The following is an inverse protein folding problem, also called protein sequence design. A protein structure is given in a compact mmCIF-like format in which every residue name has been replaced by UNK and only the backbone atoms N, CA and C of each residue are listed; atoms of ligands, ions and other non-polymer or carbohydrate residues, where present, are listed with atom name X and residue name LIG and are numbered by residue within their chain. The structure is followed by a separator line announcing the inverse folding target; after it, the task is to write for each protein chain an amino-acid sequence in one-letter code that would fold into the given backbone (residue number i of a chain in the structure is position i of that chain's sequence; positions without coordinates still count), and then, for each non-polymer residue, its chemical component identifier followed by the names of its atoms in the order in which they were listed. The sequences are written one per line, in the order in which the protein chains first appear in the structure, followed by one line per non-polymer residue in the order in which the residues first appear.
data_IF_200731417735
#
_entry.id   IF_200731417735
#
_cell.length_a   1.000
_cell.length_b   1.000
_cell.length_c   1.000
_cell.angle_alpha   90.00
_cell.angle_beta   90.00
_cell.angle_gamma   90.00
#
_symmetry.space_group_name_H-M   'P 1'
#
loop_
_entity.id
_entity.type
_entity.pdbx_description
1 polymer ?
#
# COMPACT_ATOMS: atom_id res chain seq x y z
N UNK A 1 -7.30 8.07 22.27
CA UNK A 1 -6.71 7.62 21.04
C UNK A 1 -5.73 6.64 21.01
N UNK A 2 -5.22 5.48 21.06
CA UNK A 2 -3.47 5.20 21.47
C UNK A 2 -3.28 4.27 20.14
N UNK A 3 -2.01 4.33 19.68
CA UNK A 3 -1.38 3.24 18.61
C UNK A 3 -1.38 1.96 19.01
N UNK A 4 -1.91 0.96 18.58
CA UNK A 4 -1.53 -0.19 18.51
C UNK A 4 -0.31 -0.59 19.56
N UNK A 5 0.04 -1.41 20.28
CA UNK A 5 1.32 -2.11 20.73
C UNK A 5 2.33 -2.14 19.72
N UNK A 6 3.44 -2.27 19.72
CA UNK A 6 4.40 -2.66 18.63
C UNK A 6 4.65 -1.34 17.47
N UNK A 7 3.87 -0.29 17.99
CA UNK A 7 4.52 0.42 17.18
C UNK A 7 5.53 1.60 17.10
N UNK A 8 6.37 1.72 16.65
CA UNK A 8 7.51 2.81 16.94
C UNK A 8 7.47 3.58 17.58
N UNK A 9 8.39 4.22 18.47
CA UNK A 9 8.64 5.66 18.88
C UNK A 9 8.49 6.81 18.52
N UNK A 10 9.33 6.52 16.89
CA UNK A 10 9.10 7.47 15.68
C UNK A 10 7.96 7.36 15.01
N UNK A 11 6.75 7.11 15.15
CA UNK A 11 5.58 7.17 15.23
C UNK A 11 5.20 8.33 15.31
N UNK A 12 4.27 9.46 14.18
CA UNK A 12 3.81 10.58 14.19
C UNK A 12 2.52 10.43 13.49
N UNK A 13 2.31 9.43 12.20
CA UNK A 13 1.12 9.16 11.43
C UNK A 13 1.19 7.77 11.66
N UNK A 14 -0.49 6.97 12.29
CA UNK A 14 -0.75 5.08 11.91
C UNK A 14 -2.25 5.37 11.55
N UNK A 15 -1.99 4.77 10.61
CA UNK A 15 -3.01 4.44 9.70
C UNK A 15 -3.50 2.59 10.27
N UNK A 16 -4.50 2.39 11.29
CA UNK A 16 -4.82 1.36 11.93
C UNK A 16 -6.09 0.73 10.58
N UNK A 17 -5.72 -0.88 10.20
CA UNK A 17 -6.46 -1.30 9.58
C UNK A 17 -6.68 -2.90 10.04
N UNK A 18 -8.18 -2.52 10.69
CA UNK A 18 -8.84 -4.02 11.52
C UNK A 18 -9.61 -4.68 10.40
N UNK A 19 -9.24 -5.81 9.87
CA UNK A 19 -10.25 -6.37 9.15
C UNK A 19 -11.30 -7.53 9.74
N UNK A 20 -11.89 -7.64 8.84
CA UNK A 20 -13.46 -8.74 8.59
C UNK A 20 -13.21 -9.08 7.77
N UNK A 21 -13.02 -10.26 7.39
CA UNK A 21 -12.99 -10.84 5.91
C UNK A 21 -12.79 -9.89 4.96
N UNK A 22 -13.10 -10.00 3.95
CA UNK A 22 -12.27 -9.03 3.15
C UNK A 22 -12.80 -7.20 2.99
N UNK A 23 -13.29 -6.75 4.28
CA UNK A 23 -13.53 -6.00 4.60
C UNK A 23 -12.54 -5.41 5.70
N UNK A 24 -12.61 -4.27 6.19
CA UNK A 24 -12.07 -3.61 7.09
C UNK A 24 -12.78 -1.96 7.61
N UNK A 25 -12.31 -2.17 9.12
CA UNK A 25 -12.22 -0.23 9.17
C UNK A 25 -11.34 0.25 10.03
N UNK A 26 -11.16 1.00 8.68
CA UNK A 26 -9.81 2.06 8.66
C UNK A 26 -9.62 3.49 9.97
N UNK A 27 -8.60 2.96 10.76
CA UNK A 27 -8.54 4.69 11.74
C UNK A 27 -7.16 5.62 11.07
N UNK A 28 -7.19 6.81 11.56
CA UNK A 28 -5.96 7.26 10.81
C UNK A 28 -5.76 8.34 12.52
N UNK A 29 -4.84 8.33 13.07
CA UNK A 29 -4.35 8.07 14.66
C UNK A 29 -2.75 9.49 14.35
N UNK A 30 -2.97 11.04 14.42
CA UNK A 30 -2.16 11.53 14.79
C UNK A 30 -1.66 11.99 15.74
N UNK A 31 0.11 11.94 15.78
CA UNK A 31 0.83 12.38 17.39
C UNK A 31 0.69 14.63 17.12
N UNK A 32 -0.43 14.74 18.24
CA UNK A 32 0.35 15.87 18.42
C UNK A 32 1.04 16.54 19.89
N UNK A 33 1.60 17.35 20.16
CA UNK A 33 2.32 17.88 21.00
C UNK A 33 1.72 17.34 22.47
N UNK A 34 0.53 17.66 22.60
CA UNK A 34 -0.87 17.37 23.54
C UNK A 34 -0.66 15.78 23.80
N UNK A 35 -0.30 14.59 22.57
CA UNK A 35 -0.39 13.11 22.66
C UNK A 35 -1.45 12.56 21.21
N UNK A 36 -1.60 11.77 21.23
CA UNK A 36 -2.42 11.12 20.10
C UNK A 36 -3.91 11.46 20.13
N UNK A 37 -4.35 11.76 18.89
CA UNK A 37 -5.69 11.76 18.75
C UNK A 37 -6.19 10.90 17.46
N UNK A 38 -7.27 11.00 17.40
CA UNK A 38 -7.74 10.08 16.34
C UNK A 38 -8.30 11.29 15.38
N UNK A 39 -7.89 11.26 14.10
CA UNK A 39 -8.31 12.58 12.85
C UNK A 39 -9.27 11.60 12.16
N UNK A 40 -9.27 10.47 11.70
CA UNK A 40 -10.38 9.67 11.17
C UNK A 40 -10.97 8.24 11.87
N UNK A 41 -11.82 8.29 12.36
CA UNK A 41 -11.80 6.76 12.64
C UNK A 41 -13.46 6.04 11.48
N UNK A 42 -13.53 4.41 11.84
CA UNK A 42 -14.06 3.84 11.30
C UNK A 42 -14.42 4.14 9.58
N UNK A 43 -13.22 4.83 8.93
CA UNK A 43 -13.16 4.43 7.74
C UNK A 43 -13.49 3.20 6.92
N UNK A 44 -14.69 3.11 6.21
CA UNK A 44 -14.98 1.47 5.42
C UNK A 44 -13.94 1.58 4.61
N UNK A 45 -13.27 0.41 4.40
CA UNK A 45 -12.16 0.19 3.64
C UNK A 45 -12.93 -1.85 3.40
N UNK A 46 -11.41 -1.93 1.84
CA UNK A 46 -12.02 -3.25 1.45
C UNK A 46 -9.83 -3.63 1.59
N UNK A 47 -10.07 -4.91 2.07
CA UNK A 47 -8.45 -5.65 2.12
C UNK A 47 -8.68 -6.94 1.56
N UNK A 48 -7.92 -7.79 1.10
CA UNK A 48 -7.28 -9.00 0.14
C UNK A 48 -8.70 -9.48 0.35
N UNK A 49 -9.14 -10.54 -0.75
CA UNK A 49 -10.09 -11.74 -0.78
C UNK A 49 -10.61 -12.18 -0.09
N UNK A 50 -9.14 -12.76 0.51
CA UNK A 50 -9.16 -13.94 1.62
C UNK A 50 -8.45 -13.67 2.49
N UNK A 51 -8.62 -12.27 2.63
CA UNK A 51 -8.90 -11.27 4.44
C UNK A 51 -7.61 -11.10 4.57
N UNK A 52 -6.78 -10.96 6.00
CA UNK A 52 -5.38 -10.81 5.84
C UNK A 52 -4.88 -12.09 6.55
N UNK A 53 -3.73 -12.07 6.66
CA UNK A 53 -2.64 -12.70 7.42
C UNK A 53 -1.17 -12.60 7.80
N UNK A 54 -0.21 -13.02 8.56
CA UNK A 54 0.39 -12.41 9.17
C UNK A 54 1.63 -12.40 7.87
N UNK A 55 2.84 -11.46 8.03
CA UNK A 55 3.75 -11.68 6.38
C UNK A 55 4.22 -12.72 6.36
N UNK A 56 5.02 -13.46 7.49
CA UNK A 56 5.70 -14.89 7.75
C UNK A 56 4.62 -16.08 7.45
N UNK A 57 3.70 -15.96 7.31
CA UNK A 57 2.79 -17.19 7.06
C UNK A 57 2.20 -16.83 5.70
N UNK A 58 2.11 -15.84 4.46
CA UNK A 58 2.04 -15.67 3.64
C UNK A 58 2.64 -15.80 2.28
N UNK A 59 2.35 -15.85 1.42
CA UNK A 59 2.51 -16.15 -0.16
C UNK A 59 2.03 -15.01 -1.20
N UNK A 60 3.07 -14.50 -1.72
CA UNK A 60 2.62 -13.87 -3.09
C UNK A 60 1.69 -14.30 -3.83
N UNK A 61 0.42 -13.74 -4.15
CA UNK A 61 -0.73 -13.87 -5.05
C UNK A 61 -2.02 -14.77 -4.26
N UNK A 62 -1.97 -14.92 -3.01
CA UNK A 62 -2.47 -15.69 -2.18
C UNK A 62 -3.73 -14.85 -1.48
N UNK A 63 -3.88 -13.50 -2.33
CA UNK A 63 -4.94 -12.99 -2.00
C UNK A 63 -5.26 -12.55 -0.84
N UNK A 64 -4.68 -12.71 0.46
CA UNK A 64 -4.73 -11.71 1.69
C UNK A 64 -3.90 -10.68 1.75
N UNK A 65 -3.97 -9.46 2.72
CA UNK A 65 -3.13 -8.66 2.79
C UNK A 65 -2.68 -8.78 4.31
N UNK A 66 -0.90 -9.03 3.72
CA UNK A 66 -0.21 -8.56 4.66
C UNK A 66 -0.68 -7.88 6.70
N UNK A 67 -0.72 -9.19 7.43
CA UNK A 67 -0.97 -8.16 8.85
C UNK A 67 0.80 -7.85 9.34
N UNK A 68 0.63 -7.30 10.14
CA UNK A 68 1.83 -6.78 10.70
C UNK A 68 1.97 -4.82 10.90
N UNK A 69 3.44 -4.63 11.02
CA UNK A 69 3.24 -2.71 11.51
C UNK A 69 4.33 -2.82 10.35
N UNK A 70 3.96 -1.44 9.76
CA UNK A 70 4.64 -1.42 8.20
C UNK A 70 5.02 -0.46 8.44
N UNK A 71 5.88 0.48 7.93
CA UNK A 71 6.13 2.13 7.56
C UNK A 71 5.65 2.15 6.30
N UNK A 72 5.39 3.18 5.91
CA UNK A 72 5.34 4.25 4.75
C UNK A 72 6.82 4.14 4.41
N UNK A 73 6.53 2.84 3.48
CA UNK A 73 8.04 2.38 2.10
C UNK A 73 8.11 3.83 1.55
N UNK A 74 9.33 3.82 0.88
CA UNK A 74 10.16 5.19 -0.27
C UNK A 74 10.17 3.82 -1.59
N UNK A 75 10.13 4.51 -2.69
CA UNK A 75 10.65 3.10 -3.66
C UNK A 75 11.26 4.03 -4.60
N UNK A 76 12.47 3.52 -5.18
CA UNK A 76 13.24 4.27 -6.17
C UNK A 76 13.11 4.34 -7.05
N UNK A 77 12.12 4.80 -8.61
CA UNK A 77 11.96 5.01 -9.73
C UNK A 77 13.12 4.88 -10.77
N UNK A 78 13.25 3.98 -11.74
CA UNK A 78 13.90 4.09 -12.73
C UNK A 78 14.68 5.10 -13.28
N UNK A 79 14.07 6.33 -13.34
CA UNK A 79 14.50 8.15 -13.68
C UNK A 79 14.91 8.41 -11.94
N UNK A 80 15.22 7.60 -11.28
CA UNK A 80 16.12 8.01 -9.92
C UNK A 80 14.96 8.96 -9.12
N UNK A 81 13.97 8.70 -9.14
CA UNK A 81 12.79 9.68 -8.46
C UNK A 81 12.69 8.41 -7.02
N UNK A 82 12.55 9.18 -5.65
CA UNK A 82 12.03 8.62 -4.78
C UNK A 82 11.07 9.03 -4.25
N UNK A 83 10.31 8.25 -4.24
CA UNK A 83 8.58 8.95 -3.70
C UNK A 83 8.59 7.32 -2.94
N UNK A 84 6.40 8.05 -2.07
CA UNK A 84 5.82 7.37 -1.21
C UNK A 84 4.49 7.22 -1.48
N UNK A 85 4.38 7.93 -2.37
CA UNK A 85 3.06 7.99 -2.77
C UNK A 85 2.84 8.34 -4.26
N UNK A 86 1.82 7.80 -4.92
CA UNK A 86 1.70 7.83 -6.54
C UNK A 86 0.64 7.56 -7.07
N UNK A 87 0.25 7.93 -8.55
CA UNK A 87 -0.94 7.71 -8.78
C UNK A 87 -1.32 8.52 -10.55
N UNK A 88 -2.37 7.93 -10.90
CA UNK A 88 -2.67 8.11 -12.40
C UNK A 88 -3.85 9.56 -12.06
N UNK A 89 -4.04 9.48 -10.67
CA UNK A 89 -4.60 11.23 -10.67
C UNK A 89 -3.77 12.29 -10.28
N UNK A 90 -4.43 13.38 -9.86
CA UNK A 90 -3.66 14.69 -9.60
C UNK A 90 -2.87 14.30 -8.14
N UNK A 91 -1.91 15.11 -7.47
CA UNK A 91 -0.81 15.29 -6.12
C UNK A 91 -2.29 15.64 -5.49
N UNK A 92 -2.62 14.26 -3.96
CA UNK A 92 -3.13 14.67 -3.23
C UNK A 92 -2.59 15.66 -2.18
N UNK A 93 -1.16 15.99 -2.78
CA UNK A 93 -0.47 17.15 -1.65
C UNK A 93 -0.23 16.31 -0.23
N UNK A 94 0.46 17.20 0.60
CA UNK A 94 1.09 16.75 1.52
C UNK A 94 2.54 16.42 1.71
N UNK A 95 2.95 15.76 2.76
CA UNK A 95 4.75 15.93 3.06
C UNK A 95 5.35 14.79 2.24
N UNK A 96 4.38 13.83 1.82
CA UNK A 96 5.34 12.49 0.98
C UNK A 96 5.37 12.71 -0.30
N UNK A 97 6.37 12.61 -0.62
CA UNK A 97 6.65 12.80 -2.46
C UNK A 97 5.85 11.78 -3.24
N UNK A 98 5.46 12.57 -4.28
CA UNK A 98 4.76 12.10 -5.64
C UNK A 98 5.47 11.42 -6.45
N UNK A 99 4.69 10.66 -7.30
CA UNK A 99 5.02 10.38 -8.36
C UNK A 99 3.56 10.43 -9.41
N UNK A 100 3.76 11.03 -10.41
CA UNK A 100 3.16 10.48 -11.09
C UNK A 100 3.33 9.46 -11.96
N UNK A 101 1.88 8.99 -12.25
CA UNK A 101 2.51 7.09 -13.28
C UNK A 101 2.59 8.02 -14.45
N UNK A 102 3.66 7.05 -15.55
CA UNK A 102 4.16 7.65 -16.54
C UNK A 102 3.97 5.92 -17.28
N UNK A 103 3.68 6.72 -18.67
CA UNK A 103 3.73 5.39 -19.54
C UNK A 103 5.14 4.64 -19.34
N UNK A 104 4.77 3.51 -19.44
CA UNK A 104 5.88 2.40 -18.91
C UNK A 104 6.09 1.97 -17.57
N UNK A 105 5.45 2.48 -17.14
CA UNK A 105 5.70 1.94 -15.18
C UNK A 105 5.13 0.64 -14.97
N UNK A 106 6.23 -0.28 -14.90
CA UNK A 106 5.48 -1.58 -14.68
C UNK A 106 5.95 -2.03 -12.96
N UNK A 107 5.25 -2.21 -12.09
CA UNK A 107 5.72 -3.06 -11.07
C UNK A 107 5.81 -4.37 -11.26
N UNK A 108 7.13 -4.79 -10.41
CA UNK A 108 6.77 -6.67 -10.76
C UNK A 108 6.73 -6.66 -9.24
N UNK A 109 5.31 -7.98 -9.98
CA UNK A 109 5.09 -8.98 -8.49
C UNK A 109 4.81 -10.93 -9.26
N UNK A 110 5.65 -10.89 -10.27
CA UNK A 110 6.62 -11.69 -10.81
C UNK A 110 7.45 -12.81 -9.75
N UNK A 111 7.20 -13.49 -8.85
CA UNK A 111 8.31 -14.16 -7.99
C UNK A 111 9.42 -14.97 -8.23
N UNK A 112 10.66 -14.64 -7.68
CA UNK A 112 11.78 -15.30 -7.80
C UNK A 112 12.96 -14.14 -9.38
N UNK A 113 12.56 -13.47 -9.63
CA UNK A 113 12.29 -12.39 -10.62
C UNK A 113 13.27 -11.09 -9.61
N UNK A 114 14.65 -10.67 -10.03
CA UNK A 114 15.18 -9.51 -9.92
C UNK A 114 14.31 -8.15 -9.76
N UNK A 115 12.90 -8.18 -10.61
CA UNK A 115 12.27 -7.18 -10.20
C UNK A 115 11.02 -7.50 -9.16
N UNK A 116 10.99 -8.30 -8.40
CA UNK A 116 10.00 -8.46 -7.70
C UNK A 116 10.02 -7.38 -6.76
N UNK A 117 8.42 -6.80 -6.38
CA UNK A 117 8.04 -5.97 -5.35
C UNK A 117 9.30 -4.24 -5.89
N UNK A 118 9.48 -4.30 -7.44
CA UNK A 118 10.01 -3.23 -8.18
C UNK A 118 9.26 -2.22 -8.83
N UNK A 119 8.86 -1.59 -9.24
CA UNK A 119 8.72 -0.37 -10.87
C UNK A 119 10.22 -0.70 -11.40
N UNK A 120 9.47 -1.12 -12.97
CA UNK A 120 10.64 -1.14 -13.74
C UNK A 120 10.09 -0.32 -14.86
N UNK A 121 11.14 0.21 -15.99
CA UNK A 121 10.06 0.28 -17.53
C UNK A 121 10.01 -0.88 -18.31
N UNK A 122 8.51 -1.07 -18.36
CA UNK A 122 8.12 -1.69 -19.64
C UNK A 122 7.45 -1.16 -20.82
N UNK A 123 7.61 -1.72 -22.08
CA UNK A 123 6.47 -1.96 -22.85
C UNK A 123 4.95 -1.91 -22.73
N UNK A 124 3.79 -1.37 -22.87
CA UNK A 124 2.35 -1.86 -22.12
C UNK A 124 1.99 -2.93 -22.57
N UNK A 125 2.17 -3.81 -23.55
CA UNK A 125 2.64 -5.25 -23.65
C UNK A 125 3.14 -6.04 -23.33
N UNK A 126 4.28 -5.67 -22.45
CA UNK A 126 5.25 -6.61 -22.04
C UNK A 126 5.42 -6.64 -20.44
N UNK A 127 4.56 -6.18 -19.84
CA UNK A 127 4.36 -6.14 -18.45
C UNK A 127 3.48 -7.66 -18.08
N UNK A 128 3.92 -8.30 -17.80
CA UNK A 128 3.43 -9.73 -17.46
C UNK A 128 2.54 -9.65 -16.72
N UNK A 129 1.50 -10.72 -16.65
CA UNK A 129 0.68 -10.94 -15.23
C UNK A 129 1.83 -12.11 -14.48
N UNK A 130 1.33 -11.62 -12.95
CA UNK A 130 0.85 -10.79 -12.38
C UNK A 130 1.33 -9.32 -11.92
N UNK A 131 2.73 -9.01 -12.55
CA UNK A 131 3.45 -7.75 -12.81
C UNK A 131 2.08 -6.47 -13.50
N UNK A 132 2.08 -5.63 -12.59
CA UNK A 132 1.19 -4.40 -12.45
C UNK A 132 1.64 -3.11 -13.01
N UNK A 133 0.71 -3.24 -14.67
CA UNK A 133 0.81 -1.95 -15.72
C UNK A 133 0.41 -1.20 -15.24
N UNK A 134 0.94 -0.04 -14.23
CA UNK A 134 0.22 0.91 -13.22
C UNK A 134 -0.69 2.08 -14.06
N UNK A 135 -0.46 2.52 -15.84
CA UNK A 135 -1.41 3.04 -15.98
C UNK A 135 -2.65 2.39 -16.46
N UNK A 136 -2.62 1.26 -16.37
CA UNK A 136 -4.13 0.55 -16.59
C UNK A 136 -4.77 0.44 -15.27
N UNK A 137 -4.28 1.22 -14.70
CA UNK A 137 -5.04 1.03 -13.19
C UNK A 137 -5.37 2.52 -12.65
N UNK A 138 -6.12 3.62 -13.58
CA UNK A 138 -6.66 4.47 -13.96
C UNK A 138 -7.54 4.97 -12.57
N UNK A 139 -8.05 4.13 -12.40
CA UNK A 139 -9.49 4.30 -10.68
C UNK A 139 -8.46 3.84 -9.39
N UNK A 140 -8.21 2.54 -9.42
CA UNK A 140 -7.77 1.79 -8.11
C UNK A 140 -6.46 2.86 -7.80
N UNK A 141 -5.88 3.05 -9.18
CA UNK A 141 -4.30 3.66 -8.71
C UNK A 141 -4.59 5.27 -9.47
N UNK A 142 -5.56 5.65 -9.18
CA UNK A 142 -5.94 7.40 -9.14
C UNK A 142 -4.62 8.19 -8.29
N UNK A 143 -4.63 7.74 -6.73
CA UNK A 143 -3.82 7.98 -6.11
C UNK A 143 -3.61 6.44 -5.05
N UNK A 144 -1.99 6.60 -4.68
CA UNK A 144 -1.90 5.09 -4.16
C UNK A 144 -0.77 5.27 -2.96
N UNK A 145 -0.38 4.78 -1.96
CA UNK A 145 0.86 4.97 -1.02
C UNK A 145 1.33 3.75 -1.07
N UNK A 146 2.50 3.33 -1.12
CA UNK A 146 3.54 2.57 -0.84
C UNK A 146 3.27 1.74 0.91
N UNK A 147 2.86 0.56 0.92
CA UNK A 147 2.97 -0.07 2.02
C UNK A 147 4.32 -0.72 2.23
N UNK A 148 4.90 -0.64 3.36
CA UNK A 148 6.11 -1.34 3.47
C UNK A 148 6.41 -3.15 3.65
N UNK A 149 5.42 -3.41 3.35
CA UNK A 149 5.31 -4.91 3.45
C UNK A 149 5.86 -5.47 2.45
N UNK A 150 7.33 -6.51 2.54
CA UNK A 150 8.45 -7.31 2.29
C UNK A 150 8.93 -5.73 1.46
N UNK A 151 9.39 -4.68 1.93
CA UNK A 151 10.41 -3.88 1.79
C UNK A 151 11.46 -3.55 2.59
N UNK A 152 12.78 -3.59 2.58
CA UNK A 152 13.97 -3.37 3.21
C UNK A 152 15.31 -4.45 2.88
N UNK A 153 16.14 -4.44 3.63
CA UNK A 153 17.58 -4.96 3.46
C UNK A 153 16.69 -6.66 3.97
N UNK A 154 16.98 -7.17 3.27
CA UNK A 154 16.47 -8.68 3.20
C UNK A 154 14.80 -8.76 2.72
N UNK A 155 14.35 -8.42 1.56
CA UNK A 155 13.52 -8.67 1.24
C UNK A 155 13.19 -9.93 0.64
N UNK A 156 12.25 -10.48 1.23
CA UNK A 156 11.59 -12.21 0.40
C UNK A 156 10.87 -12.40 -0.89
N UNK A 157 12.12 -13.31 -1.86
CA UNK A 157 11.35 -13.18 -2.98
C UNK A 157 12.67 -12.40 -4.18
N UNK A 158 13.51 -11.75 -3.53
CA UNK A 158 14.78 -11.18 -4.90
C UNK A 158 15.58 -12.03 -4.95
N UNK A 159 16.03 -13.14 -3.95
CA UNK A 159 17.26 -14.30 -4.73
C UNK A 159 16.45 -15.22 -4.92
N UNK A 160 17.02 -16.32 -5.51
CA UNK A 160 16.49 -17.92 -5.64
C UNK A 160 16.19 -18.37 -4.33
N UNK A 161 15.43 -19.17 -4.16
CA UNK A 161 14.89 -19.73 -3.09
C UNK A 161 14.52 -18.96 -2.05
N UNK A 162 14.29 -17.76 -1.80
CA UNK A 162 13.77 -16.77 -0.99
C UNK A 162 12.39 -16.94 -1.38
N UNK A 163 10.74 -17.17 -0.62
CA UNK A 163 9.88 -17.35 -0.46
C UNK A 163 9.44 -15.70 -0.70
N UNK A 164 8.42 -15.91 -1.83
CA UNK A 164 7.86 -14.46 -2.43
C UNK A 164 6.88 -14.01 -1.42
N UNK A 165 6.70 -12.96 -0.38
CA UNK A 165 6.06 -13.15 0.96
C UNK A 165 4.49 -11.74 0.18
N UNK A 166 4.86 -11.00 -0.30
CA UNK A 166 4.22 -9.87 -0.69
C UNK A 166 4.85 -8.57 -2.06
N UNK A 167 4.06 -8.44 -2.86
CA UNK A 167 4.81 -7.35 -3.66
C UNK A 167 3.28 -6.56 -4.14
N UNK A 168 3.47 -4.96 -4.81
CA UNK A 168 2.80 -4.68 -4.91
C UNK A 168 1.35 -4.00 -3.83
N UNK A 169 1.82 -4.35 -2.18
CA UNK A 169 1.25 -4.41 -1.30
C UNK A 169 0.74 -2.41 -1.16
N UNK A 170 -0.25 -2.04 -1.97
CA UNK A 170 -0.37 -0.41 -1.65
C UNK A 170 -1.90 -0.12 -1.10
N UNK A 171 -2.06 0.95 -0.35
CA UNK A 171 -3.14 2.07 -0.27
C UNK A 171 -3.46 2.65 -1.12
N UNK A 172 -4.99 2.41 -1.49
CA UNK A 172 -5.45 2.64 -2.62
C UNK A 172 -7.13 3.63 -2.90
N UNK A 173 -7.25 3.52 -3.73
CA UNK A 173 -8.90 3.92 -4.33
C UNK A 173 -9.41 2.89 -4.45
N UNK A 174 -10.77 2.56 -3.72
CA UNK A 174 -11.85 1.36 -4.14
C UNK A 174 -11.97 0.98 -5.82
N UNK A 175 -11.93 0.13 -6.06
CA UNK A 175 -12.34 -0.74 -7.48
C UNK A 175 -14.13 -0.95 -7.33
N UNK A 176 -14.55 -0.95 -8.18
CA UNK A 176 -15.77 -1.18 -8.34
C UNK A 176 -16.15 -2.47 -8.95
N UNK A 177 -17.34 -3.45 -8.48
CA UNK A 177 -17.91 -4.09 -9.52
C UNK A 177 -19.19 -3.42 -10.24
N UNK A 178 -19.93 -4.50 -11.15
CA UNK A 178 -20.69 -3.73 -12.48
C UNK A 178 -21.80 -2.92 -11.95
N UNK A 179 -22.18 -3.29 -10.46
CA UNK A 179 -23.05 -2.65 -9.52
C UNK A 179 -23.07 -1.96 -8.68
N UNK A 180 -22.03 -1.44 -8.75
CA UNK A 180 -21.46 -0.03 -7.65
C UNK A 180 -20.61 -0.72 -6.14
N UNK A 181 -20.92 -1.95 -6.56
CA UNK A 181 -20.39 -2.57 -5.07
C UNK A 181 -18.61 -2.32 -4.91
N UNK A 182 -18.16 -2.34 -3.87
CA UNK A 182 -16.79 -2.40 -3.36
C UNK A 182 -16.15 -4.00 -3.17
N UNK A 183 -15.15 -3.72 -4.28
CA UNK A 183 -14.13 -4.95 -4.80
C UNK A 183 -13.69 -5.40 -3.38
N UNK A 184 -12.80 -6.45 -2.96
CA UNK A 184 -12.30 -7.05 -2.49
C UNK A 184 -10.64 -6.48 -3.50
N UNK A 185 -9.86 -6.74 -2.70
CA UNK A 185 -8.19 -6.31 -3.48
C UNK A 185 -7.74 -7.66 -3.48
N UNK A 186 -6.64 -7.86 -4.11
CA UNK A 186 -5.94 -8.63 -4.64
C UNK A 186 -4.28 -8.86 -2.80
N UNK A 187 -5.06 -7.98 -2.35
CA UNK A 187 -3.46 -7.87 -0.98
C UNK A 187 -3.54 -6.38 -0.89
N UNK A 188 -4.13 -5.55 -1.27
CA UNK A 188 -3.71 -3.58 -1.04
C UNK A 188 -4.69 -3.34 0.03
N UNK A 189 -4.55 -2.93 0.66
CA UNK A 189 -5.86 -2.02 1.43
C UNK A 189 -6.56 -0.67 0.58
N UNK A 190 -8.20 -1.15 0.33
CA UNK A 190 -8.68 0.10 -0.08
C UNK A 190 -9.45 1.14 0.51
N UNK A 191 -9.80 2.41 0.00
CA UNK A 191 -10.87 3.43 1.08
C UNK A 191 -11.44 4.61 0.10
N UNK A 192 -12.17 5.18 0.34
CA UNK A 192 -13.30 5.46 -0.97
C UNK A 192 -12.27 6.97 -0.95
N UNK A 193 -12.88 7.85 -1.92
CA UNK A 193 -12.23 8.95 -2.52
C UNK A 193 -11.87 9.89 -1.35
N UNK A 194 -12.69 10.42 -0.20
CA UNK A 194 -12.35 11.25 0.79
C UNK A 194 -11.27 11.16 1.68
N UNK A 195 -11.79 9.92 1.81
CA UNK A 195 -11.14 9.16 3.02
C UNK A 195 -9.48 9.06 3.12
N UNK A 196 -9.54 8.20 1.55
CA UNK A 196 -7.98 7.93 1.26
C UNK A 196 -7.42 9.38 0.87
N UNK A 197 -7.97 10.95 0.06
CA UNK A 197 -6.81 11.87 0.39
C UNK A 197 -6.91 12.04 1.60
N UNK A 198 -7.34 12.51 2.50
CA UNK A 198 -7.38 12.88 4.05
C UNK A 198 -5.99 12.01 4.61
N UNK A 199 -5.85 10.55 4.44
CA UNK A 199 -4.93 9.62 4.70
C UNK A 199 -3.70 10.42 4.28
N UNK A 200 -3.70 9.91 2.86
CA UNK A 200 -2.59 10.85 1.77
C UNK A 200 -1.92 11.93 2.49
N UNK A 201 -2.71 12.87 2.86
CA UNK A 201 -2.39 14.01 3.15
C UNK A 201 -1.44 14.31 4.05
N UNK A 202 -1.31 13.42 5.19
CA UNK A 202 -0.75 13.17 6.52
C UNK A 202 0.43 12.45 6.52
N UNK A 203 0.30 11.55 5.82
CA UNK A 203 1.54 10.44 5.54
C UNK A 203 2.92 11.24 5.37
N UNK A 204 3.65 11.22 6.07
CA UNK A 204 5.45 11.83 6.40
C UNK A 204 6.33 10.82 6.39
N UNK A 205 6.97 10.79 5.51
CA UNK A 205 8.13 10.04 5.35
C UNK A 205 9.23 9.49 6.96
N UNK A 206 9.32 8.44 7.16
CA UNK A 206 10.09 8.14 8.17
C UNK A 206 9.30 8.37 10.04
N UNK A 207 7.78 8.63 9.38
CA UNK A 207 7.05 8.91 10.92
C UNK A 207 5.39 8.25 10.47
N UNK A 208 5.18 8.20 9.22
CA UNK A 208 4.09 7.26 8.87
C UNK A 208 4.26 5.78 9.41
N UNK A 209 2.97 5.17 9.84
CA UNK A 209 3.18 3.78 10.10
C UNK A 209 1.74 3.02 9.50
N UNK A 210 1.42 1.81 9.06
CA UNK A 210 0.48 0.84 8.63
C UNK A 210 0.30 -0.21 9.76
N UNK A 211 -0.62 -0.40 10.65
CA UNK A 211 -0.96 -1.82 11.12
C UNK A 211 -1.98 -2.13 10.80
N UNK A 212 -1.91 -3.16 10.57
CA UNK A 212 -2.92 -3.80 9.43
C UNK A 212 -2.97 -5.45 10.70
N UNK A 213 -4.16 -5.59 11.00
CA UNK A 213 -4.70 -6.70 11.86
C UNK A 213 -6.28 -7.19 11.75
#
# INVERSE_FOLDING_TARGET
CRPPAGVPSSARQVVVVNAFGSYADVDLLLRRPSGWTCARMEMAGRVGRNGVRPLAQRRSGDGTTPAGIFRLAAHRAPDGQVFQVFGNGSDPGGPAAWRQVESGDCWGATPGTSSYNRLRRSAAGACPSPDEYLPNFVGSYRQAALIGANMGRHRSGDDPGEPPLAAAIFLHHFSFDANGGTRATSGCVSLGTTNLAAVLRHLRPGRAWFVIR
#
